data_IF_692734959005
#
_entry.id   IF_692734959005
#
_cell.length_a   1.000
_cell.length_b   1.000
_cell.length_c   1.000
_cell.angle_alpha   90.00
_cell.angle_beta   90.00
_cell.angle_gamma   90.00
#
_symmetry.space_group_name_H-M   'P 1'
#
loop_
_entity.id
_entity.type
_entity.pdbx_description
1 polymer ?
#
# COMPACT_ATOMS: atom_id res chain seq x y z
N UNK A 1 -0.31 27.35 -7.84
CA UNK A 1 -0.81 27.02 -9.01
C UNK A 1 -1.74 26.26 -9.47
N UNK A 2 -1.28 24.86 -9.50
CA UNK A 2 -1.91 23.84 -9.64
C UNK A 2 -3.11 23.36 -8.70
N UNK A 3 -3.12 23.49 -7.39
CA UNK A 3 -3.88 23.52 -6.62
C UNK A 3 -5.36 24.53 -6.74
N UNK A 4 -4.75 25.85 -6.71
CA UNK A 4 -5.91 26.89 -7.31
C UNK A 4 -6.69 26.70 -8.78
N UNK A 5 -5.81 26.16 -9.45
CA UNK A 5 -6.32 26.27 -10.61
C UNK A 5 -7.19 24.89 -11.24
N UNK A 6 -6.96 23.78 -10.50
CA UNK A 6 -7.53 22.63 -11.11
C UNK A 6 -8.50 22.20 -9.93
N UNK A 7 -8.59 22.75 -8.87
CA UNK A 7 -9.17 22.23 -7.38
C UNK A 7 -8.74 20.46 -6.91
N UNK A 8 -7.66 20.67 -7.31
CA UNK A 8 -7.51 19.04 -7.12
C UNK A 8 -7.92 18.61 -5.09
N UNK A 9 -8.18 17.07 -5.45
CA UNK A 9 -8.51 17.07 -4.42
C UNK A 9 -7.78 15.97 -3.30
N UNK A 10 -6.82 15.99 -3.76
CA UNK A 10 -5.54 15.36 -3.01
C UNK A 10 -4.01 15.75 -3.33
N UNK A 11 -3.21 15.36 -2.40
CA UNK A 11 -1.56 15.28 -3.08
C UNK A 11 -0.95 13.86 -2.07
N UNK A 12 -0.15 13.67 -2.96
CA UNK A 12 0.84 12.65 -2.88
C UNK A 12 1.99 13.24 -2.45
N UNK A 13 3.17 12.82 -1.07
CA UNK A 13 4.37 13.16 -0.65
C UNK A 13 5.19 12.03 -0.96
N UNK A 14 6.09 12.31 -1.74
CA UNK A 14 7.30 11.62 -1.72
C UNK A 14 8.89 11.46 -1.18
N UNK A 15 8.85 12.67 -0.75
CA UNK A 15 10.34 13.21 -0.40
C UNK A 15 9.88 13.99 0.82
N UNK A 16 11.34 14.49 1.29
CA UNK A 16 11.40 15.76 2.00
C UNK A 16 11.92 15.60 3.54
N UNK A 17 11.85 16.41 4.55
CA UNK A 17 11.57 16.54 5.74
C UNK A 17 10.77 16.40 6.23
N UNK A 18 10.49 16.57 7.70
CA UNK A 18 9.20 16.14 8.32
C UNK A 18 8.69 17.69 8.72
N UNK A 19 9.70 18.83 8.71
CA UNK A 19 9.09 20.19 8.79
C UNK A 19 8.89 20.64 7.62
N UNK A 20 9.36 20.59 6.73
CA UNK A 20 8.97 20.78 5.46
C UNK A 20 7.86 20.51 4.60
N UNK A 21 7.63 19.30 4.81
CA UNK A 21 6.42 18.48 5.10
C UNK A 21 5.05 19.26 5.36
N UNK A 22 5.56 19.18 6.71
CA UNK A 22 4.53 20.06 7.82
C UNK A 22 4.01 21.27 7.33
N UNK A 23 4.95 21.51 6.74
CA UNK A 23 4.60 23.63 6.31
C UNK A 23 3.90 23.41 5.15
N UNK A 24 4.23 22.81 3.87
CA UNK A 24 3.66 22.38 2.87
C UNK A 24 2.09 21.70 2.86
N UNK A 25 1.87 21.28 3.56
CA UNK A 25 0.93 20.42 4.27
C UNK A 25 0.13 21.67 4.06
N UNK A 26 0.60 22.48 5.37
CA UNK A 26 -0.65 23.90 5.78
C UNK A 26 -0.59 24.35 4.86
N UNK A 27 0.13 25.22 3.90
CA UNK A 27 -0.15 25.57 2.99
C UNK A 27 -0.93 25.17 2.37
N UNK A 28 -0.59 24.34 1.63
CA UNK A 28 -1.32 23.54 0.24
C UNK A 28 -3.06 23.22 1.07
N UNK A 29 -3.43 23.09 2.01
CA UNK A 29 -4.38 23.32 2.61
C UNK A 29 -5.15 24.64 2.64
N UNK A 30 -4.49 25.37 2.75
CA UNK A 30 -5.17 26.83 3.00
C UNK A 30 -4.85 27.43 1.43
N UNK A 31 -4.48 27.04 0.51
CA UNK A 31 -4.45 27.45 -1.17
C UNK A 31 -5.64 26.57 -1.26
N UNK A 32 -5.88 25.38 -0.61
CA UNK A 32 -7.42 24.57 -1.77
C UNK A 32 -8.93 25.22 -0.99
N UNK A 33 -9.44 25.10 -2.19
CA UNK A 33 -10.78 25.16 -1.94
C UNK A 33 -12.31 25.21 -1.15
N UNK A 34 -11.13 22.60 -1.40
CA UNK A 34 -11.61 22.30 -0.30
C UNK A 34 -10.60 21.56 0.38
N UNK A 35 -10.97 20.75 1.55
CA UNK A 35 -9.93 19.51 2.47
C UNK A 35 -8.89 18.82 1.06
N UNK A 36 -7.73 18.85 1.07
CA UNK A 36 -6.96 18.12 0.34
C UNK A 36 -6.88 17.03 1.19
N UNK A 37 -6.85 15.57 0.42
CA UNK A 37 -6.22 14.43 1.27
C UNK A 37 -5.06 14.28 0.75
N UNK A 38 -4.35 14.44 1.92
CA UNK A 38 -2.81 13.96 1.61
C UNK A 38 -2.60 12.34 1.67
N UNK A 39 -1.86 11.79 1.22
CA UNK A 39 -1.44 10.47 0.92
C UNK A 39 0.11 10.49 0.69
N UNK A 40 0.87 9.38 1.48
CA UNK A 40 2.28 9.08 1.41
C UNK A 40 2.28 7.23 1.24
N UNK A 41 3.05 6.86 0.31
CA UNK A 41 3.91 5.84 0.68
C UNK A 41 4.77 5.76 1.43
N UNK A 42 3.84 5.19 3.03
CA UNK A 42 4.94 4.78 4.66
C UNK A 42 5.00 3.36 4.87
N UNK A 43 5.24 2.36 3.69
CA UNK A 43 4.56 0.93 4.19
C UNK A 43 5.64 0.64 5.44
N UNK A 44 6.84 1.13 5.94
CA UNK A 44 7.94 1.12 7.32
C UNK A 44 7.85 2.22 8.32
N UNK A 45 6.82 3.18 8.04
CA UNK A 45 6.78 4.57 8.67
C UNK A 45 6.97 5.56 7.56
N UNK A 46 7.32 7.19 8.33
CA UNK A 46 7.91 7.87 7.70
C UNK A 46 9.07 8.11 7.47
N UNK A 47 9.85 7.63 7.64
CA UNK A 47 11.65 6.99 7.25
C UNK A 47 11.40 6.38 6.02
N UNK A 48 10.89 5.59 5.42
CA UNK A 48 10.70 5.36 3.99
C UNK A 48 10.48 6.92 2.71
N UNK A 49 9.95 7.64 3.57
CA UNK A 49 9.85 9.35 2.36
C UNK A 49 10.96 10.39 3.14
N UNK A 50 10.46 9.78 4.37
CA UNK A 50 11.42 11.44 4.99
C UNK A 50 13.03 11.23 5.86
N UNK A 51 14.05 10.51 4.90
CA UNK A 51 14.87 9.77 5.03
C UNK A 51 15.81 10.29 6.40
N UNK A 52 15.80 11.60 6.72
CA UNK A 52 16.91 12.45 7.48
C UNK A 52 16.50 12.38 8.87
N UNK A 53 15.09 12.87 9.23
CA UNK A 53 14.10 12.74 10.29
C UNK A 53 13.00 11.53 10.52
N UNK A 54 12.23 11.25 9.61
CA UNK A 54 11.56 10.24 9.46
C UNK A 54 11.71 8.96 10.49
N UNK A 55 10.98 8.10 11.26
CA UNK A 55 11.16 6.90 11.99
C UNK A 55 10.68 5.68 11.00
N UNK A 56 11.61 4.92 11.24
CA UNK A 56 11.57 3.78 10.41
C UNK A 56 11.06 2.86 11.39
N UNK A 57 10.01 2.20 10.72
CA UNK A 57 9.36 0.48 11.65
C UNK A 57 10.41 -0.99 10.61
N UNK A 58 9.96 -1.76 11.95
CA UNK A 58 10.88 -3.13 10.93
C UNK A 58 9.67 -3.32 9.04
N UNK A 59 10.65 -3.66 8.51
CA UNK A 59 9.90 -3.49 7.50
C UNK A 59 8.71 -5.14 7.32
N UNK A 60 7.90 -5.36 6.43
CA UNK A 60 6.74 -6.41 6.60
C UNK A 60 7.11 -7.14 6.53
N UNK A 61 7.96 -8.11 6.21
CA UNK A 61 9.09 -9.21 6.40
C UNK A 61 9.47 -9.62 7.58
N UNK A 62 9.72 -8.58 8.56
CA UNK A 62 10.67 -8.81 9.93
C UNK A 62 9.09 -8.91 10.32
N UNK A 63 8.07 -8.27 9.95
CA UNK A 63 6.79 -8.48 11.16
C UNK A 63 6.72 -9.54 10.46
N UNK A 64 6.56 -10.43 9.60
CA UNK A 64 6.01 -11.46 9.53
C UNK A 64 6.05 -12.52 10.15
N UNK A 65 7.60 -12.45 10.52
CA UNK A 65 8.04 -13.71 11.57
C UNK A 65 7.79 -13.37 13.11
N UNK A 66 7.14 -12.22 13.17
CA UNK A 66 6.69 -12.35 14.54
C UNK A 66 5.44 -12.89 14.99
N UNK A 67 5.70 -13.82 16.16
CA UNK A 67 4.66 -14.58 16.88
C UNK A 67 3.34 -14.22 17.15
N UNK A 68 3.59 -12.75 18.18
CA UNK A 68 2.92 -11.94 18.66
C UNK A 68 1.88 -10.90 17.83
N UNK A 69 0.87 -11.31 17.32
CA UNK A 69 0.33 -10.57 16.43
C UNK A 69 -0.19 -9.53 17.25
N UNK A 70 -0.15 -8.65 18.11
CA UNK A 70 -0.49 -7.94 18.61
C UNK A 70 0.61 -6.69 18.80
N UNK A 71 1.57 -7.23 18.43
CA UNK A 71 2.69 -5.85 17.78
C UNK A 71 2.53 -5.58 16.70
N UNK A 72 1.49 -6.18 15.93
CA UNK A 72 1.53 -5.87 14.09
C UNK A 72 0.83 -4.91 14.04
N UNK A 73 -0.54 -4.78 15.68
CA UNK A 73 -1.76 -3.93 15.37
C UNK A 73 -0.96 -2.76 15.77
N UNK A 74 -0.31 -3.04 16.74
CA UNK A 74 0.51 -2.03 17.85
C UNK A 74 1.53 -1.07 17.17
N UNK A 75 2.44 -1.91 15.72
CA UNK A 75 3.00 -1.15 14.74
C UNK A 75 2.02 -0.01 13.90
N UNK A 76 0.68 -0.74 13.40
CA UNK A 76 -0.04 0.41 12.58
C UNK A 76 -0.39 1.53 13.23
N UNK A 77 -0.71 0.96 14.72
CA UNK A 77 -1.29 2.25 15.95
C UNK A 77 -0.30 3.13 15.76
N UNK A 78 0.52 2.87 16.07
CA UNK A 78 2.09 3.98 16.32
C UNK A 78 2.47 4.49 15.21
N UNK A 79 2.05 3.84 14.13
CA UNK A 79 2.34 4.39 12.50
C UNK A 79 1.38 5.53 12.45
N UNK A 80 0.64 5.28 12.90
CA UNK A 80 -1.14 6.32 12.06
C UNK A 80 -0.59 7.76 13.28
N UNK A 81 -0.02 7.26 14.37
CA UNK A 81 0.14 8.67 15.26
C UNK A 81 1.40 9.18 14.83
N UNK A 82 2.42 9.01 13.79
CA UNK A 82 3.46 9.64 13.32
C UNK A 82 2.92 10.30 11.79
N UNK A 83 2.32 9.58 11.12
CA UNK A 83 1.49 10.25 10.05
C UNK A 83 0.33 11.02 10.42
N UNK A 84 -0.58 10.71 11.18
CA UNK A 84 -1.39 12.28 11.84
C UNK A 84 -0.75 13.48 11.86
N UNK A 85 0.33 13.39 12.78
CA UNK A 85 1.33 15.04 12.66
C UNK A 85 2.19 14.98 11.66
N UNK A 86 2.22 14.62 10.44
CA UNK A 86 2.33 14.66 9.29
C UNK A 86 1.03 15.76 8.26
N UNK A 87 -0.04 15.22 9.32
CA UNK A 87 -1.48 15.98 8.11
C UNK A 87 -1.81 14.63 6.99
N UNK A 88 -1.32 13.60 6.87
CA UNK A 88 -1.24 12.28 6.24
C UNK A 88 -2.73 11.94 6.46
N UNK A 89 -3.54 11.53 5.64
CA UNK A 89 -5.09 10.94 5.90
C UNK A 89 -4.85 9.69 5.27
N UNK A 90 -3.91 9.12 4.38
CA UNK A 90 -4.10 8.10 4.03
C UNK A 90 -2.47 7.45 3.87
N UNK A 91 -2.44 6.18 3.92
CA UNK A 91 -0.89 5.39 3.77
C UNK A 91 -1.51 4.61 3.08
N UNK A 92 -0.80 4.44 2.00
CA UNK A 92 -0.71 3.22 0.84
C UNK A 92 0.26 2.03 1.52
N UNK A 93 -0.66 1.37 2.53
CA UNK A 93 -0.28 0.50 3.19
C UNK A 93 -1.41 -0.82 3.86
N UNK A 94 -1.30 -1.68 3.93
CA UNK A 94 -0.27 -2.79 3.73
C UNK A 94 -0.21 -3.17 2.63
N UNK A 95 1.18 -4.19 2.42
CA UNK A 95 1.07 -4.90 1.27
C UNK A 95 0.70 -5.95 1.30
N UNK A 96 -0.23 -6.74 0.42
CA UNK A 96 -0.99 -7.97 0.82
C UNK A 96 -0.36 -9.08 -0.60
N UNK A 97 0.51 -8.27 -1.21
CA UNK A 97 1.72 -9.32 -2.13
C UNK A 97 1.90 -10.86 -1.35
N UNK A 98 1.84 -11.87 -1.74
CA UNK A 98 2.44 -12.76 -1.40
C UNK A 98 3.86 -12.99 -1.72
N UNK A 99 4.91 -13.47 -1.10
CA UNK A 99 5.60 -13.50 -1.59
C UNK A 99 6.68 -14.94 -2.45
N UNK A 100 4.90 -15.25 -3.36
CA UNK A 100 5.88 -17.02 -3.37
C UNK A 100 6.58 -17.31 -4.69
N UNK A 101 7.49 -16.08 -5.36
CA UNK A 101 8.35 -15.83 -6.51
C UNK A 101 9.55 -14.97 -5.79
N UNK A 102 10.47 -15.96 -5.82
CA UNK A 102 11.85 -15.26 -5.07
C UNK A 102 12.67 -14.76 -5.89
N UNK A 103 12.47 -14.99 -7.22
CA UNK A 103 12.84 -14.01 -8.14
C UNK A 103 12.33 -12.54 -8.35
N UNK A 104 11.19 -12.15 -7.65
CA UNK A 104 10.65 -11.54 -7.87
C UNK A 104 11.36 -9.90 -7.33
N UNK A 105 11.84 -8.89 -8.19
CA UNK A 105 12.63 -8.19 -7.89
C UNK A 105 11.72 -6.80 -7.00
N UNK A 106 10.64 -6.66 -6.77
CA UNK A 106 10.15 -5.27 -6.23
C UNK A 106 9.07 -5.91 -4.84
N UNK A 107 8.59 -6.94 -4.45
CA UNK A 107 7.96 -7.27 -3.43
C UNK A 107 8.98 -7.84 -2.35
N UNK A 108 9.36 -9.05 -2.54
CA UNK A 108 10.39 -9.57 -1.74
C UNK A 108 10.15 -9.10 -0.18
N UNK A 109 10.94 -8.26 0.57
CA UNK A 109 10.94 -7.70 2.27
C UNK A 109 9.46 -6.86 2.58
N UNK A 110 9.31 -5.88 1.10
CA UNK A 110 7.85 -5.56 1.83
C UNK A 110 6.78 -6.56 1.98
N UNK A 111 6.89 -8.08 1.36
CA UNK A 111 5.30 -8.63 1.99
C UNK A 111 5.54 -8.94 3.70
N UNK A 112 4.61 -9.65 4.06
CA UNK A 112 4.36 -10.33 4.75
C UNK A 112 5.23 -11.20 5.29
N UNK A 113 5.43 -12.10 4.25
CA UNK A 113 5.75 -13.71 3.81
C UNK A 113 5.39 -14.18 2.68
N UNK A 114 5.51 -15.81 2.30
CA UNK A 114 5.04 -16.48 1.08
C UNK A 114 3.81 -17.20 2.00
N UNK A 115 3.59 -17.46 3.07
CA UNK A 115 2.33 -17.75 3.57
C UNK A 115 0.97 -17.27 3.63
N UNK A 116 -0.12 -17.26 2.36
CA UNK A 116 -1.57 -16.69 2.50
C UNK A 116 -2.02 -15.93 3.43
N UNK A 117 -2.53 -17.44 4.43
CA UNK A 117 -2.71 -16.69 5.86
C UNK A 117 -2.34 -16.01 6.63
N UNK A 118 -1.08 -16.02 7.00
CA UNK A 118 0.16 -15.53 7.54
C UNK A 118 0.03 -13.95 6.78
N UNK A 119 0.44 -13.76 5.83
CA UNK A 119 -0.43 -12.11 5.00
C UNK A 119 -0.80 -11.67 5.35
N UNK A 120 -2.16 -12.49 4.92
CA UNK A 120 -3.75 -12.05 5.14
C UNK A 120 -4.09 -11.95 6.81
N UNK A 121 -4.07 -12.31 8.03
CA UNK A 121 -3.94 -12.37 9.36
C UNK A 121 -2.94 -10.67 9.98
N UNK A 122 -1.91 -11.03 9.26
CA UNK A 122 -0.52 -10.14 9.65
C UNK A 122 -1.17 -8.35 8.68
N UNK A 123 -1.07 -8.26 8.03
CA UNK A 123 -2.23 -7.12 7.32
C UNK A 123 -3.49 -7.07 7.60
N UNK A 124 -4.20 -7.52 7.89
CA UNK A 124 -5.50 -7.19 8.87
C UNK A 124 -5.15 -6.39 10.30
N UNK A 125 -4.22 -7.29 10.98
CA UNK A 125 -4.01 -6.44 12.02
C UNK A 125 -3.38 -4.90 11.69
N UNK A 126 -2.75 -4.67 10.94
CA UNK A 126 -2.08 -3.78 10.65
C UNK A 126 -2.47 -2.65 10.09
N UNK A 127 -3.58 -2.48 8.84
CA UNK A 127 -4.65 -2.10 8.43
C UNK A 127 -5.30 -1.66 9.87
N UNK A 128 -5.96 -2.44 10.26
CA UNK A 128 -6.87 -2.21 11.77
C UNK A 128 -5.86 -1.15 12.63
N UNK A 129 -4.87 -1.50 12.77
CA UNK A 129 -4.12 -0.20 13.57
C UNK A 129 -3.93 0.96 12.85
N UNK A 130 -3.66 0.98 11.59
CA UNK A 130 -3.39 2.24 11.19
C UNK A 130 -5.08 2.66 10.62
N UNK A 131 -6.22 2.35 11.03
CA UNK A 131 -7.38 3.01 11.04
C UNK A 131 -7.92 2.96 11.95
N UNK A 132 -8.08 2.41 13.42
CA UNK A 132 -7.78 2.59 14.43
C UNK A 132 -7.88 4.21 15.20
N UNK A 133 -5.83 3.90 14.66
CA UNK A 133 -5.05 5.55 14.41
C UNK A 133 -5.85 6.67 13.94
N UNK A 134 -6.77 6.58 13.36
CA UNK A 134 -7.30 7.77 12.01
C UNK A 134 -6.76 7.75 11.05
N UNK A 135 -5.96 7.23 10.14
CA UNK A 135 -4.94 6.71 9.37
C UNK A 135 -6.11 5.76 8.40
N UNK A 136 -6.70 5.84 7.07
CA UNK A 136 -6.87 5.44 6.03
C UNK A 136 -6.09 4.45 5.71
N UNK A 137 -6.19 3.09 5.72
CA UNK A 137 -5.11 2.14 5.19
C UNK A 137 -5.61 1.71 3.42
N UNK A 138 -4.40 1.39 2.69
CA UNK A 138 -4.42 1.32 1.55
C UNK A 138 -4.19 -0.62 1.09
N UNK A 139 -4.93 -1.26 0.65
CA UNK A 139 -4.64 -2.68 0.35
C UNK A 139 -4.07 -2.81 -1.09
N UNK A 140 -2.48 -3.41 -1.35
CA UNK A 140 -1.69 -3.43 -2.23
C UNK A 140 -0.78 -4.29 -2.68
N UNK A 141 -0.97 -4.57 -3.84
CA UNK A 141 -0.97 -3.95 -5.21
C UNK A 141 -2.14 -5.43 -5.75
N UNK A 142 -3.24 -5.03 -5.73
CA UNK A 142 -4.02 -5.80 -6.34
C UNK A 142 -4.29 -5.91 -7.88
N UNK A 143 -4.48 -7.35 -8.18
CA UNK A 143 -4.92 -8.08 -7.72
C UNK A 143 -3.98 -9.49 -7.41
N UNK A 144 -2.65 -8.94 -6.87
CA UNK A 144 -1.36 -9.17 -6.56
C UNK A 144 -0.28 -9.40 -7.33
N UNK A 145 1.34 -8.78 -6.48
CA UNK A 145 2.23 -8.90 -7.36
C UNK A 145 3.46 -9.91 -7.00
N UNK A 146 3.04 -10.21 -6.03
CA UNK A 146 4.32 -11.22 -5.55
C UNK A 146 4.97 -12.60 -6.47
N UNK A 147 3.95 -12.97 -7.24
CA UNK A 147 4.10 -14.00 -8.68
C UNK A 147 4.60 -13.39 -9.93
N UNK A 148 5.63 -11.98 -10.32
CA UNK A 148 6.25 -11.52 -11.53
C UNK A 148 7.78 -11.70 -11.09
N UNK A 149 8.22 -11.33 -11.93
CA UNK A 149 9.47 -11.50 -12.34
C UNK A 149 9.91 -10.12 -13.29
N UNK A 150 9.16 -9.27 -13.07
CA UNK A 150 9.46 -7.70 -13.31
C UNK A 150 8.68 -6.43 -12.57
N UNK A 151 9.79 -5.75 -12.56
CA UNK A 151 8.93 -4.35 -12.05
C UNK A 151 8.15 -3.68 -12.89
N UNK A 152 7.17 -3.76 -12.25
CA UNK A 152 5.71 -2.85 -13.45
C UNK A 152 6.15 -1.25 -13.14
N UNK A 153 6.87 -0.71 -12.79
CA UNK A 153 7.49 0.80 -13.51
C UNK A 153 8.42 0.63 -14.20
N UNK A 154 8.66 -0.33 -14.93
CA UNK A 154 9.64 -0.51 -16.22
C UNK A 154 9.21 -0.87 -17.40
N UNK A 155 8.20 -2.07 -16.97
CA UNK A 155 7.68 -2.98 -18.10
C UNK A 155 6.10 -3.48 -17.53
N UNK A 156 5.05 -3.81 -18.21
CA UNK A 156 4.42 -4.42 -17.94
C UNK A 156 4.54 -5.91 -17.64
N UNK A 157 4.13 -6.30 -16.42
CA UNK A 157 4.45 -7.83 -15.81
C UNK A 157 3.19 -8.75 -16.47
N UNK A 158 3.41 -9.71 -16.76
CA UNK A 158 2.95 -10.61 -17.33
C UNK A 158 2.47 -12.13 -16.08
N UNK A 159 1.37 -11.78 -15.48
CA UNK A 159 1.26 -13.48 -14.40
C UNK A 159 0.00 -14.28 -15.51
N UNK A 160 0.75 -14.99 -15.85
CA UNK A 160 0.28 -16.42 -16.61
C UNK A 160 -0.67 -17.25 -15.37
N UNK A 161 -0.72 -16.95 -14.20
CA UNK A 161 -1.93 -18.06 -13.58
C UNK A 161 -3.05 -18.32 -13.73
N UNK A 162 -3.38 -19.55 -13.60
CA UNK A 162 -5.52 -19.51 -14.39
C UNK A 162 -5.84 -19.08 -13.05
N UNK A 163 -6.88 -18.86 -13.36
CA UNK A 163 -8.16 -17.93 -12.85
C UNK A 163 -8.14 -19.23 -10.87
N UNK A 164 -8.13 -20.02 -11.56
CA UNK A 164 -7.77 -21.07 -10.10
C UNK A 164 -6.99 -20.71 -9.08
N UNK A 165 -5.92 -20.49 -9.33
CA UNK A 165 -5.03 -20.34 -8.85
C UNK A 165 -4.55 -18.68 -8.62
N UNK A 166 -5.29 -17.71 -9.06
CA UNK A 166 -5.26 -16.71 -8.63
C UNK A 166 -6.08 -16.20 -7.40
N UNK A 167 -7.30 -16.82 -7.38
CA UNK A 167 -8.34 -16.95 -6.66
C UNK A 167 -7.91 -17.98 -5.38
N UNK A 168 -6.85 -18.62 -5.39
CA UNK A 168 -6.37 -19.74 -4.05
C UNK A 168 -5.31 -18.71 -3.78
N UNK A 169 -4.63 -18.58 -4.48
CA UNK A 169 -3.26 -17.61 -3.52
C UNK A 169 -3.34 -15.94 -3.88
N UNK A 170 -2.67 -15.56 -5.05
CA UNK A 170 -3.20 -13.88 -5.05
C UNK A 170 -4.33 -13.25 -4.56
N UNK A 171 -5.24 -13.54 -5.24
CA UNK A 171 -6.43 -12.80 -4.50
C UNK A 171 -6.90 -13.15 -2.78
N UNK A 172 -6.35 -14.21 -2.63
CA UNK A 172 -6.74 -14.21 -1.39
C UNK A 172 -7.05 -13.68 -0.41
N UNK A 173 -6.06 -13.07 0.10
CA UNK A 173 -5.67 -11.45 1.05
C UNK A 173 -6.59 -10.73 0.64
N UNK A 174 -7.13 -10.49 -0.72
CA UNK A 174 -7.75 -9.15 -1.18
C UNK A 174 -9.21 -9.50 -0.64
N UNK A 175 -9.91 -10.51 -1.08
CA UNK A 175 -11.06 -11.27 -0.78
C UNK A 175 -11.31 -11.23 0.78
N UNK A 176 -10.20 -11.18 1.61
CA UNK A 176 -10.63 -11.00 3.39
C UNK A 176 -10.81 -9.92 3.54
N UNK A 177 -9.32 -9.26 3.01
CA UNK A 177 -9.55 -7.62 3.55
C UNK A 177 -10.73 -6.63 3.20
N UNK A 178 -11.23 -7.33 2.09
CA UNK A 178 -12.06 -6.13 1.39
C UNK A 178 -13.46 -6.40 2.31
N UNK A 179 -13.91 -7.27 2.65
CA UNK A 179 -14.76 -7.60 4.04
C UNK A 179 -14.53 -7.22 4.82
N UNK A 180 -13.76 -6.44 5.59
CA UNK A 180 -13.08 -6.01 6.95
C UNK A 180 -12.81 -4.49 6.94
N UNK A 181 -13.55 -4.09 6.41
CA UNK A 181 -13.86 -2.48 6.23
C UNK A 181 -12.42 -1.78 5.67
N UNK A 182 -11.54 -2.34 4.88
CA UNK A 182 -10.31 -1.43 3.97
C UNK A 182 -10.45 -0.14 3.61
N UNK A 183 -10.09 1.00 3.87
CA UNK A 183 -9.91 2.35 3.21
C UNK A 183 -10.25 2.26 1.76
N UNK A 184 -9.36 1.50 1.74
CA UNK A 184 -8.69 1.71 0.02
C UNK A 184 -8.13 0.25 -0.91
N UNK A 185 -8.24 0.24 -2.18
CA UNK A 185 -7.34 -0.65 -2.83
C UNK A 185 -6.65 -0.16 -3.31
N UNK A 186 -5.18 -0.13 -4.23
CA UNK A 186 -4.64 0.04 -5.13
C UNK A 186 -4.26 -0.93 -5.87
N UNK A 187 -4.87 -0.82 -7.20
CA UNK A 187 -4.81 -1.99 -8.41
C UNK A 187 -3.45 -1.59 -9.51
N UNK A 188 -2.93 -2.49 -9.50
CA UNK A 188 -1.70 -2.43 -9.95
C UNK A 188 -1.57 -2.63 -11.50
N UNK A 189 -0.33 -2.09 -12.38
CA UNK A 189 -0.32 -2.62 -13.57
C UNK A 189 0.21 -3.56 -14.00
N UNK A 190 -0.57 -4.86 -14.26
CA UNK A 190 -0.54 -6.39 -13.91
C UNK A 190 -1.30 -6.84 -15.39
N UNK A 191 -0.56 -7.01 -16.69
CA UNK A 191 -1.55 -7.92 -17.21
C UNK A 191 -1.75 -9.29 -16.61
N UNK A 192 -3.34 -10.01 -16.68
CA UNK A 192 -3.84 -11.37 -16.37
C UNK A 192 -4.11 -11.88 -17.20
N UNK A 193 -4.03 -12.74 -18.11
CA UNK A 193 -4.84 -13.22 -19.37
C UNK A 193 -6.32 -14.06 -19.21
N UNK A 194 -5.74 -14.52 -17.67
CA UNK A 194 -6.80 -15.24 -17.10
C UNK A 194 -8.17 -14.71 -16.74
N UNK A 195 -7.82 -13.09 -16.19
CA UNK A 195 -8.91 -11.76 -16.08
C UNK A 195 -9.37 -11.30 -16.94
N UNK A 196 -8.64 -10.67 -17.44
CA UNK A 196 -8.92 -10.18 -18.95
C UNK A 196 -7.94 -10.50 -20.43
N UNK A 197 -8.73 -11.13 -21.10
CA UNK A 197 -8.16 -11.81 -22.62
C UNK A 197 -7.38 -10.57 -23.32
N UNK A 198 -7.58 -9.60 -22.88
CA UNK A 198 -7.09 -8.35 -23.79
C UNK A 198 -5.52 -8.26 -23.57
N UNK A 199 -4.67 -8.45 -25.02
CA UNK A 199 -3.45 -8.45 -24.87
C UNK A 199 -2.70 -7.41 -24.77
N UNK A 200 -2.03 -6.90 -23.36
CA UNK A 200 -1.07 -6.16 -22.67
C UNK A 200 -1.96 -5.43 -22.13
N UNK A 201 -3.30 -5.55 -21.76
CA UNK A 201 -4.10 -4.86 -21.20
C UNK A 201 -3.77 -4.85 -19.35
N UNK A 202 -3.47 -3.54 -18.89
CA UNK A 202 -2.53 -3.68 -17.64
C UNK A 202 -4.35 -3.80 -16.89
N UNK A 203 -4.33 -4.28 -15.55
CA UNK A 203 -5.67 -4.55 -14.67
C UNK A 203 -6.31 -3.09 -14.27
N UNK A 204 -5.32 -2.08 -14.24
CA UNK A 204 -5.70 -0.53 -13.96
C UNK A 204 -6.78 0.12 -14.93
N UNK A 205 -6.71 -0.38 -16.29
CA UNK A 205 -7.03 -0.08 -17.34
C UNK A 205 -8.27 -0.70 -17.83
N UNK A 206 -8.13 -2.48 -17.64
CA UNK A 206 -9.45 -3.28 -17.49
C UNK A 206 -10.80 -2.91 -17.35
N UNK A 207 -11.45 -3.48 -17.89
CA UNK A 207 -12.83 -2.86 -17.77
C UNK A 207 -13.76 -4.34 -17.33
N UNK A 208 -12.89 -5.60 -17.23
CA UNK A 208 -13.50 -6.41 -16.30
C UNK A 208 -12.73 -6.51 -14.68
#
# INVERSE_FOLDING_TARGET
ETISKYNVGGLCFFQGSADIQAKLTNEYQQLSKYPLLISMDAEFGLGMRLKSDGFSFPKQLTLGAIQNNHLIYDTGLNMASHLKRMGVHLNFAPVLDINNNPSNPVINERSFGENKLNVTSKSYLFMQGLQDGGVMACAKHFPGHGNTDVDSHLDLPIINSSRKELDSIELYPFQVITKLNIASVMVAHLSIPSLDSCVNMPCSLSHY
#
